data_IF_177025556047
#
_entry.id   IF_177025556047
#
_cell.length_a   1.000
_cell.length_b   1.000
_cell.length_c   1.000
_cell.angle_alpha   90.00
_cell.angle_beta   90.00
_cell.angle_gamma   90.00
#
_symmetry.space_group_name_H-M   'P 1'
#
loop_
_entity.id
_entity.type
_entity.pdbx_description
1 polymer ?
#
# COMPACT_ATOMS: atom_id res chain seq x y z
N UNK A 1 58.86 24.46 29.94
CA UNK A 1 58.37 24.13 28.83
C UNK A 1 58.22 22.31 28.23
N UNK A 2 56.51 22.51 28.39
CA UNK A 2 55.95 22.45 27.36
C UNK A 2 55.79 21.39 26.09
N UNK A 3 54.81 20.30 25.67
CA UNK A 3 53.32 21.13 26.16
C UNK A 3 52.90 19.19 25.86
N UNK A 4 51.94 18.87 27.07
CA UNK A 4 51.67 17.98 27.37
C UNK A 4 50.22 18.12 26.43
N UNK A 5 49.94 17.27 24.90
CA UNK A 5 49.40 17.31 23.88
C UNK A 5 48.27 15.90 24.88
N UNK A 6 47.64 15.96 25.75
CA UNK A 6 46.46 14.80 25.57
C UNK A 6 45.25 15.02 24.42
N UNK A 7 45.24 14.35 23.65
CA UNK A 7 44.12 14.26 22.56
C UNK A 7 43.29 12.96 23.57
N UNK A 8 42.27 13.73 23.67
CA UNK A 8 40.78 12.93 24.12
C UNK A 8 40.01 12.56 23.33
N UNK A 9 39.45 11.20 22.59
CA UNK A 9 38.77 11.28 21.72
C UNK A 9 37.59 10.70 22.76
N UNK A 10 36.70 11.53 22.32
CA UNK A 10 35.16 10.82 23.13
C UNK A 10 34.71 10.37 21.93
N UNK A 11 34.20 9.17 22.41
CA UNK A 11 33.45 8.37 21.87
C UNK A 11 31.46 8.36 22.10
N UNK A 12 30.78 8.61 21.78
CA UNK A 12 29.36 8.66 22.13
C UNK A 12 28.23 7.22 21.88
N UNK A 13 28.57 6.48 22.42
CA UNK A 13 27.26 5.69 21.72
C UNK A 13 26.17 5.61 21.85
N UNK A 14 25.00 5.81 21.00
CA UNK A 14 23.58 5.90 21.26
C UNK A 14 23.41 4.37 20.96
N UNK A 15 22.65 3.71 21.57
CA UNK A 15 22.54 2.46 21.50
C UNK A 15 20.86 2.58 20.76
N UNK A 16 21.38 2.51 19.45
CA UNK A 16 19.86 2.49 18.40
C UNK A 16 19.26 0.90 17.74
N UNK A 17 19.68 0.12 18.51
CA UNK A 17 19.08 -1.17 18.36
C UNK A 17 17.52 -1.55 18.20
N UNK A 18 17.58 -0.88 19.55
CA UNK A 18 15.37 -1.05 19.65
C UNK A 18 14.59 -0.39 18.53
N UNK A 19 15.12 0.63 18.10
CA UNK A 19 15.05 1.67 16.63
C UNK A 19 15.08 0.73 15.85
N UNK A 20 16.17 -0.15 15.48
CA UNK A 20 16.55 -0.93 13.97
C UNK A 20 16.04 -2.01 14.09
N UNK A 21 15.88 -2.86 15.19
CA UNK A 21 15.18 -3.99 15.40
C UNK A 21 13.29 -3.75 15.71
N UNK A 22 12.91 -2.87 15.73
CA UNK A 22 11.54 -2.40 15.40
C UNK A 22 11.18 -1.92 14.46
N UNK A 23 12.22 -1.20 13.68
CA UNK A 23 11.67 -0.83 11.86
C UNK A 23 12.28 -2.19 11.53
N UNK A 24 12.88 -3.22 11.51
CA UNK A 24 13.24 -4.43 10.90
C UNK A 24 12.16 -5.35 11.02
N UNK A 25 11.08 -5.43 12.28
CA UNK A 25 10.24 -6.16 12.59
C UNK A 25 8.68 -5.56 11.91
N UNK A 26 8.53 -4.37 11.19
CA UNK A 26 8.20 -3.71 10.45
C UNK A 26 7.90 -3.87 9.44
N UNK A 27 9.00 -3.83 8.49
CA UNK A 27 9.53 -4.62 6.93
C UNK A 27 9.38 -5.98 7.11
N UNK A 28 9.98 -6.52 7.91
CA UNK A 28 9.18 -8.28 7.68
C UNK A 28 7.69 -8.12 7.58
N UNK A 29 7.02 -7.66 8.40
CA UNK A 29 5.69 -8.02 8.71
C UNK A 29 4.78 -7.19 7.18
N UNK A 30 5.29 -5.92 6.62
CA UNK A 30 4.90 -5.44 5.71
C UNK A 30 5.54 -6.49 4.17
N UNK A 31 6.90 -6.85 4.18
CA UNK A 31 6.95 -7.62 2.96
C UNK A 31 6.20 -9.12 3.30
N UNK A 32 6.02 -9.43 4.18
CA UNK A 32 4.70 -11.05 4.37
C UNK A 32 3.52 -10.39 4.15
N UNK A 33 2.89 -9.62 4.41
CA UNK A 33 1.58 -9.49 3.96
C UNK A 33 1.44 -9.16 2.72
N UNK A 34 2.22 -8.33 1.76
CA UNK A 34 2.90 -7.99 0.00
C UNK A 34 2.94 -9.55 -0.30
N UNK A 35 3.87 -10.43 0.29
CA UNK A 35 3.76 -11.93 -0.41
C UNK A 35 2.72 -12.79 0.10
N UNK A 36 1.94 -12.70 0.95
CA UNK A 36 0.71 -13.31 0.90
C UNK A 36 -0.29 -12.61 -0.20
N UNK A 37 -0.41 -11.13 -0.35
CA UNK A 37 -1.30 -10.70 -1.26
C UNK A 37 -0.54 -11.13 -2.89
N UNK A 38 0.56 -11.43 -2.94
CA UNK A 38 1.19 -11.88 -4.39
C UNK A 38 0.84 -13.45 -4.77
N UNK A 39 0.61 -14.03 -3.28
CA UNK A 39 0.07 -15.68 -3.78
C UNK A 39 -1.31 -16.12 -3.91
N UNK A 40 -2.26 -14.46 -3.81
CA UNK A 40 -3.35 -14.84 -4.26
C UNK A 40 -3.66 -15.06 -5.25
N UNK A 41 -4.54 -16.28 -5.86
CA UNK A 41 -4.71 -16.89 -6.91
C UNK A 41 -5.54 -15.84 -7.91
N UNK A 42 -6.57 -15.38 -6.80
CA UNK A 42 -7.45 -14.41 -7.29
C UNK A 42 -6.99 -12.94 -7.72
N UNK A 43 -7.40 -12.25 -8.50
CA UNK A 43 -6.99 -10.84 -9.23
C UNK A 43 -7.26 -9.84 -7.40
N UNK A 44 -6.06 -9.27 -7.49
CA UNK A 44 -6.70 -8.12 -6.17
C UNK A 44 -5.94 -6.79 -6.02
N UNK A 45 -6.73 -5.78 -5.91
CA UNK A 45 -6.06 -4.31 -5.63
C UNK A 45 -6.35 -3.97 -4.46
N UNK A 46 -5.78 -3.16 -3.72
CA UNK A 46 -5.62 -2.81 -2.42
C UNK A 46 -5.53 -1.35 -2.42
N UNK A 47 -6.47 -0.30 -1.58
CA UNK A 47 -6.62 1.23 -2.08
C UNK A 47 -6.42 1.82 -0.65
N UNK A 48 -5.87 3.22 -0.97
CA UNK A 48 -6.46 3.72 0.51
C UNK A 48 -7.44 4.15 0.68
N UNK A 49 -7.94 5.33 1.19
CA UNK A 49 -9.28 5.88 2.05
C UNK A 49 -9.49 6.51 0.58
N UNK A 50 -8.81 7.41 -0.04
CA UNK A 50 -9.21 8.06 -1.13
C UNK A 50 -8.51 7.29 -2.21
N UNK A 51 -8.96 6.14 -2.27
CA UNK A 51 -9.67 5.51 -3.38
C UNK A 51 -7.59 5.14 -4.51
N UNK A 52 -6.87 5.43 -3.75
CA UNK A 52 -5.91 5.01 -4.46
C UNK A 52 -4.98 3.74 -4.39
N UNK A 53 -4.67 3.44 -5.37
CA UNK A 53 -3.98 1.74 -5.34
C UNK A 53 -2.85 1.78 -4.69
N UNK A 54 -2.45 1.13 -3.73
CA UNK A 54 -1.71 0.50 -3.16
C UNK A 54 -0.34 -0.92 -3.49
N UNK A 55 -1.31 -1.49 -3.75
CA UNK A 55 -1.04 -2.58 -4.20
C UNK A 55 -2.06 -3.06 -5.32
N UNK A 56 -1.18 -3.96 -6.60
CA UNK A 56 -1.91 -4.61 -7.41
C UNK A 56 -1.49 -6.01 -7.76
N UNK A 57 -2.24 -7.28 -7.48
CA UNK A 57 -1.76 -8.46 -7.73
C UNK A 57 -1.10 -8.76 -9.27
N UNK A 58 -0.38 -9.76 -9.36
CA UNK A 58 -0.15 -9.85 -10.76
C UNK A 58 -1.23 -10.73 -11.34
N UNK A 59 -2.47 -11.56 -10.72
CA UNK A 59 -3.17 -11.84 -11.25
C UNK A 59 -3.89 -10.47 -11.97
N UNK A 60 -4.23 -9.47 -11.12
CA UNK A 60 -4.77 -8.45 -11.54
C UNK A 60 -4.35 -7.56 -12.96
N UNK A 61 -2.79 -7.69 -12.96
CA UNK A 61 -2.19 -7.08 -13.98
C UNK A 61 -2.43 -7.76 -15.42
N UNK A 62 -2.69 -9.14 -14.73
CA UNK A 62 -3.48 -10.30 -16.25
C UNK A 62 -4.44 -9.92 -16.80
N UNK A 63 -5.15 -9.70 -15.72
CA UNK A 63 -6.62 -9.15 -16.02
C UNK A 63 -7.20 -7.61 -16.53
N UNK A 64 -6.18 -6.97 -15.70
CA UNK A 64 -6.62 -5.77 -16.25
C UNK A 64 -5.94 -5.08 -17.56
N UNK A 65 -4.75 -5.66 -17.85
CA UNK A 65 -3.79 -5.84 -18.52
C UNK A 65 -3.27 -4.28 -18.12
N UNK A 66 -2.93 -3.53 -17.13
CA UNK A 66 -1.73 -2.62 -16.48
C UNK A 66 -0.53 -3.71 -16.03
N UNK A 67 0.67 -3.59 -16.08
CA UNK A 67 1.86 -3.44 -14.92
C UNK A 67 1.44 -2.61 -13.52
N UNK A 68 1.71 -3.29 -12.51
CA UNK A 68 1.52 -2.55 -11.28
C UNK A 68 2.08 -1.07 -11.31
N UNK A 69 3.30 -0.85 -12.04
CA UNK A 69 3.86 0.52 -11.87
C UNK A 69 3.47 1.57 -12.56
N UNK A 70 2.22 1.35 -13.51
CA UNK A 70 1.70 1.95 -14.14
C UNK A 70 0.37 2.71 -13.43
N UNK A 71 -0.12 1.45 -12.38
CA UNK A 71 -1.31 2.23 -11.45
C UNK A 71 -1.38 2.48 -10.05
N UNK A 72 -0.12 2.10 -9.91
CA UNK A 72 0.25 2.55 -8.08
C UNK A 72 0.14 4.06 -7.98
N UNK A 73 -0.49 4.50 -6.76
CA UNK A 73 -0.75 5.94 -6.84
C UNK A 73 -1.83 6.29 -7.51
N UNK A 74 -2.53 5.72 -8.44
CA UNK A 74 -3.29 6.41 -9.63
C UNK A 74 -5.04 5.70 -8.63
N UNK A 75 -6.00 6.40 -8.76
CA UNK A 75 -7.50 6.23 -8.21
C UNK A 75 -7.73 5.12 -9.21
N UNK A 76 -8.56 4.23 -7.89
CA UNK A 76 -8.74 3.05 -9.03
C UNK A 76 -10.27 2.91 -10.11
N UNK A 77 -10.70 3.97 -9.54
CA UNK A 77 -12.01 4.53 -10.62
C UNK A 77 -11.01 3.99 -12.06
N UNK A 78 -9.94 4.38 -12.37
CA UNK A 78 -9.18 3.97 -13.63
C UNK A 78 -9.65 2.80 -14.52
N UNK A 79 -9.77 1.26 -13.42
CA UNK A 79 -10.37 0.54 -13.71
C UNK A 79 -11.36 -0.20 -14.16
N UNK A 80 -12.70 0.66 -13.81
CA UNK A 80 -14.11 1.04 -13.96
C UNK A 80 -14.50 1.55 -14.93
N UNK A 81 -15.47 0.94 -15.93
CA UNK A 81 -16.31 1.94 -17.03
C UNK A 81 -17.39 2.99 -16.61
N UNK A 82 -17.44 3.75 -16.84
CA UNK A 82 -19.10 4.55 -16.76
C UNK A 82 -20.13 3.89 -16.42
N UNK A 83 -20.83 4.44 -15.84
CA UNK A 83 -21.01 5.20 -14.70
C UNK A 83 -20.21 5.45 -13.71
N UNK A 84 -19.84 4.26 -13.07
CA UNK A 84 -19.07 3.98 -12.11
C UNK A 84 -17.71 4.25 -11.58
N UNK A 85 -17.32 4.36 -12.97
CA UNK A 85 -15.86 5.77 -12.60
C UNK A 85 -16.20 6.92 -11.71
N UNK A 86 -17.19 7.67 -12.16
CA UNK A 86 -17.53 9.27 -11.37
C UNK A 86 -17.87 8.74 -10.48
N UNK A 87 -18.98 7.56 -10.50
CA UNK A 87 -19.47 7.95 -8.78
C UNK A 87 -18.69 7.07 -7.98
N UNK A 88 -17.39 6.07 -8.31
CA UNK A 88 -16.88 5.78 -7.00
C UNK A 88 -16.37 6.37 -6.07
N UNK A 89 -15.54 7.53 -6.31
CA UNK A 89 -15.02 8.36 -4.79
C UNK A 89 -16.43 8.56 -4.16
N UNK A 90 -17.69 9.02 -4.47
CA UNK A 90 -18.50 8.97 -3.85
C UNK A 90 -18.71 7.90 -2.72
N UNK A 91 -19.19 6.48 -3.39
CA UNK A 91 -19.20 5.55 -2.65
C UNK A 91 -18.21 5.56 -1.21
N UNK A 92 -16.43 5.62 -1.87
CA UNK A 92 -16.26 5.59 -0.97
C UNK A 92 -16.37 6.70 0.64
N UNK A 93 -16.31 7.98 0.06
CA UNK A 93 -16.52 9.05 0.92
C UNK A 93 -17.93 8.67 2.06
N UNK A 94 -18.97 7.74 1.51
CA UNK A 94 -20.22 7.52 1.78
C UNK A 94 -19.61 6.73 2.94
N UNK A 95 -19.21 5.39 3.02
CA UNK A 95 -18.52 4.00 3.45
C UNK A 95 -17.73 4.96 4.27
N UNK A 96 -17.05 5.13 4.48
CA UNK A 96 -16.27 6.06 5.57
C UNK A 96 -16.84 6.99 6.40
N UNK A 97 -18.03 7.58 6.15
CA UNK A 97 -18.92 8.36 6.84
C UNK A 97 -19.92 7.71 7.52
N UNK A 98 -20.24 6.80 7.09
CA UNK A 98 -21.66 6.34 7.32
C UNK A 98 -21.31 4.70 8.12
N UNK A 99 -20.34 3.93 8.09
CA UNK A 99 -20.07 2.70 7.67
C UNK A 99 -21.04 1.48 7.30
N UNK A 100 -21.80 2.14 5.95
CA UNK A 100 -22.82 1.30 5.65
C UNK A 100 -22.27 0.93 4.29
N UNK A 101 -21.81 -0.43 4.25
CA UNK A 101 -21.33 -1.64 3.08
C UNK A 101 -22.64 -1.78 2.46
N UNK A 102 -22.73 -0.87 0.90
CA UNK A 102 -23.29 -0.99 -0.37
C UNK A 102 -22.34 -1.32 -1.05
N UNK A 103 -21.79 -1.07 -1.83
CA UNK A 103 -20.78 -1.62 -2.51
C UNK A 103 -19.19 -2.39 -2.28
N UNK A 104 -19.26 -1.75 -1.14
CA UNK A 104 -17.31 -2.04 -0.20
C UNK A 104 -17.80 -3.21 0.97
N UNK A 105 -17.21 -4.33 0.87
CA UNK A 105 -17.34 -5.53 1.66
C UNK A 105 -18.05 -6.39 1.49
N UNK A 106 -19.40 -6.13 0.22
CA UNK A 106 -20.26 -7.62 -0.30
C UNK A 106 -19.54 -7.88 -1.46
N UNK A 107 -19.15 -9.64 -1.42
CA UNK A 107 -18.75 -10.31 -2.42
C UNK A 107 -19.79 -10.19 -3.67
N UNK A 108 -19.87 -8.93 -4.39
CA UNK A 108 -20.51 -9.02 -5.53
C UNK A 108 -19.71 -9.19 -7.34
N UNK A 109 -20.35 -9.64 -8.18
CA UNK A 109 -19.92 -9.64 -9.43
C UNK A 109 -19.72 -7.98 -10.15
N UNK A 110 -18.81 -7.58 -10.63
CA UNK A 110 -18.71 -6.13 -10.93
C UNK A 110 -17.91 -6.13 -12.41
N UNK A 111 -18.52 -5.25 -13.49
CA UNK A 111 -17.78 -5.10 -14.81
C UNK A 111 -16.49 -4.10 -14.41
N UNK A 112 -15.30 -4.96 -14.41
CA UNK A 112 -14.16 -4.40 -14.93
C UNK A 112 -13.69 -3.54 -16.30
N UNK A 113 -13.04 -2.62 -16.40
CA UNK A 113 -12.39 -2.14 -17.74
C UNK A 113 -11.12 -2.86 -18.01
N UNK A 114 -10.77 -3.34 -18.98
CA UNK A 114 -9.36 -4.10 -19.59
C UNK A 114 -8.53 -2.64 -20.01
N UNK A 115 -7.54 -2.09 -20.69
CA UNK A 115 -6.89 -1.42 -21.02
C UNK A 115 -6.53 -1.97 -22.82
#
# INVERSE_FOLDING_TARGET
DGDGRTTAIFVEGTDVSELSFANAALRLREDHLRSILATVPDAMVVIDEQGRIQSFSTAAETLFGYAASQVIGQNVSLLMPAPYRDEHDAYLRRYLATGERRIIGLGRTVTGMRK
#
